data_IF_330797807365
#
_entry.id   IF_330797807365
#
_cell.length_a   1.000
_cell.length_b   1.000
_cell.length_c   1.000
_cell.angle_alpha   90.00
_cell.angle_beta   90.00
_cell.angle_gamma   90.00
#
_symmetry.space_group_name_H-M   'P 1'
#
loop_
_entity.id
_entity.type
_entity.pdbx_description
1 polymer ?
#
# COMPACT_ATOMS: atom_id res chain seq x y z
N UNK A 1 9.58 -10.66 4.81
CA UNK A 1 8.50 -10.31 3.37
C UNK A 1 7.22 -10.60 4.19
N UNK A 2 6.66 -10.07 4.33
CA UNK A 2 5.08 -10.06 4.26
C UNK A 2 3.84 -9.20 3.30
N UNK A 3 3.26 -10.31 2.72
CA UNK A 3 2.33 -9.80 1.74
C UNK A 3 0.70 -9.71 2.72
N UNK A 4 0.00 -8.61 2.28
CA UNK A 4 -1.21 -8.31 2.41
C UNK A 4 -1.93 -8.27 1.46
N UNK A 5 -3.26 -9.08 0.91
CA UNK A 5 -4.02 -9.34 -0.55
C UNK A 5 -5.27 -9.15 -0.37
N UNK A 6 -6.18 -8.62 -1.24
CA UNK A 6 -7.56 -8.88 -1.34
C UNK A 6 -7.74 -9.11 -3.04
N UNK A 7 -9.15 -9.38 -2.79
CA UNK A 7 -10.49 -10.12 -4.03
C UNK A 7 -10.77 -8.86 -4.37
N UNK A 8 -10.67 -7.49 -3.89
CA UNK A 8 -11.79 -6.56 -4.69
C UNK A 8 -11.30 -6.06 -5.82
N UNK A 9 -11.92 -4.58 -6.75
CA UNK A 9 -11.72 -3.84 -7.92
C UNK A 9 -9.73 -3.97 -8.18
N UNK A 10 -8.73 -3.77 -7.17
CA UNK A 10 -7.20 -4.07 -7.30
C UNK A 10 -7.45 -2.18 -7.35
N UNK A 11 -6.01 -1.68 -8.13
CA UNK A 11 -5.76 -0.66 -8.20
C UNK A 11 -4.76 -0.63 -9.74
N UNK A 12 -5.31 0.35 -10.91
CA UNK A 12 -3.85 0.60 -11.68
C UNK A 12 -2.64 0.82 -11.13
N UNK A 13 -1.27 0.97 -11.73
CA UNK A 13 0.22 1.74 -11.43
C UNK A 13 0.00 3.33 -11.23
N UNK A 14 -0.72 3.60 -11.68
CA UNK A 14 -0.50 4.99 -11.32
C UNK A 14 -1.73 5.46 -10.36
N UNK A 15 -2.52 4.68 -10.33
CA UNK A 15 -3.77 4.71 -8.99
C UNK A 15 -2.33 4.28 -7.82
N UNK A 16 -1.92 3.65 -8.02
CA UNK A 16 -0.73 2.54 -6.64
C UNK A 16 0.49 3.87 -6.22
N UNK A 17 0.96 4.55 -7.16
CA UNK A 17 1.83 5.16 -7.11
C UNK A 17 1.09 6.57 -6.14
N UNK A 18 0.01 7.02 -6.51
CA UNK A 18 -0.97 8.41 -5.89
C UNK A 18 -1.31 8.05 -4.87
N UNK A 19 -1.89 6.36 -3.91
CA UNK A 19 -1.85 6.20 -3.28
C UNK A 19 -1.20 6.23 -2.03
N UNK A 20 0.25 5.93 -2.09
CA UNK A 20 1.55 6.02 -1.71
C UNK A 20 1.87 7.08 -1.24
N UNK A 21 1.25 8.65 -1.38
CA UNK A 21 1.53 10.14 -1.19
C UNK A 21 0.68 10.07 -0.15
N UNK A 22 0.88 10.76 1.07
CA UNK A 22 -0.06 11.26 2.02
C UNK A 22 -1.02 11.61 1.68
N UNK A 23 -2.40 11.88 2.23
CA UNK A 23 -3.23 12.50 2.39
C UNK A 23 -4.15 12.35 0.70
N UNK A 24 -3.65 11.55 0.11
CA UNK A 24 -3.99 10.80 -1.44
C UNK A 24 -5.03 9.49 -0.77
N UNK A 25 -6.49 9.82 -1.61
CA UNK A 25 -7.56 9.16 -1.44
C UNK A 25 -7.74 8.93 -2.64
N UNK A 26 -7.75 7.40 -3.54
CA UNK A 26 -8.18 6.90 -4.58
C UNK A 26 -9.75 6.97 -4.75
N UNK A 27 -10.25 6.61 -3.68
CA UNK A 27 -11.98 6.37 -3.61
C UNK A 27 -12.25 7.46 -2.32
N UNK A 28 -13.03 8.57 -2.84
CA UNK A 28 -13.70 9.32 -1.62
C UNK A 28 -15.03 8.89 -0.80
N UNK A 29 -15.43 7.51 -1.43
CA UNK A 29 -16.82 7.28 -0.47
C UNK A 29 -17.07 6.75 0.85
N UNK A 30 -15.84 6.22 1.40
CA UNK A 30 -15.90 5.61 2.35
C UNK A 30 -14.90 6.97 3.31
N UNK A 31 -15.16 7.08 4.85
CA UNK A 31 -14.79 7.51 5.56
C UNK A 31 -13.63 7.16 5.92
N UNK A 32 -12.33 8.43 5.81
CA UNK A 32 -10.72 8.02 5.88
C UNK A 32 -10.01 9.29 5.81
N UNK A 33 -8.76 9.37 6.70
CA UNK A 33 -7.81 10.36 6.41
C UNK A 33 -6.86 10.22 5.18
N UNK A 34 -6.86 9.19 4.73
CA UNK A 34 -5.86 8.83 3.49
C UNK A 34 -4.96 8.82 3.83
N UNK A 35 -3.94 8.68 5.23
CA UNK A 35 -2.72 8.14 5.96
C UNK A 35 -1.47 7.13 5.68
N UNK A 36 -3.15 5.97 6.01
CA UNK A 36 -2.19 4.56 6.39
C UNK A 36 -1.66 3.70 5.48
N UNK A 37 -0.80 4.26 4.09
CA UNK A 37 -0.23 3.55 3.56
C UNK A 37 1.05 4.80 3.58
N UNK A 38 0.71 6.37 3.76
CA UNK A 38 2.09 6.62 3.90
C UNK A 38 2.25 6.51 5.00
N UNK A 39 1.79 5.97 6.44
CA UNK A 39 2.29 5.88 7.73
C UNK A 39 3.13 4.70 7.27
N UNK A 40 2.41 3.56 6.90
CA UNK A 40 3.69 2.19 6.40
C UNK A 40 4.83 2.55 5.78
N UNK A 41 4.53 3.35 4.83
CA UNK A 41 5.73 4.37 4.30
C UNK A 41 7.14 4.32 5.01
N UNK A 42 6.91 4.97 5.92
CA UNK A 42 7.40 5.97 6.53
C UNK A 42 7.96 5.15 7.74
N UNK A 43 7.64 4.40 8.60
CA UNK A 43 7.58 3.39 9.42
C UNK A 43 8.57 2.08 8.67
N UNK A 44 7.97 1.90 7.16
CA UNK A 44 9.16 0.66 6.88
C UNK A 44 10.74 1.06 6.50
N UNK A 45 10.80 2.69 6.11
CA UNK A 45 11.79 3.39 5.78
C UNK A 45 13.08 3.56 6.80
N UNK A 46 11.55 3.20 8.24
CA UNK A 46 12.80 3.55 9.52
C UNK A 46 13.66 2.73 9.84
N UNK A 47 13.19 1.07 9.63
CA UNK A 47 13.82 -0.07 9.54
C UNK A 47 14.71 -0.57 8.15
N UNK A 48 14.61 0.32 7.07
CA UNK A 48 15.31 0.40 6.19
C UNK A 48 15.22 -0.72 5.22
N UNK A 49 13.30 -0.76 5.21
CA UNK A 49 12.60 -1.58 4.92
C UNK A 49 11.94 -0.86 3.19
N UNK A 50 11.28 -1.25 2.92
CA UNK A 50 9.74 -0.83 1.67
C UNK A 50 8.59 -1.62 1.87
N UNK A 51 7.88 -0.77 1.06
CA UNK A 51 6.69 -1.21 1.00
C UNK A 51 5.98 -0.70 -0.43
N UNK A 52 5.73 -1.78 -1.55
CA UNK A 52 4.68 -1.59 -2.75
C UNK A 52 3.25 -1.95 -3.22
N UNK A 53 2.96 -1.63 -3.84
CA UNK A 53 1.93 -1.90 -4.19
C UNK A 53 1.38 -2.97 -5.27
N UNK A 54 0.85 -3.81 -5.57
CA UNK A 54 0.68 -4.31 -7.09
C UNK A 54 -0.38 -4.91 -6.69
N UNK A 55 -0.67 -5.94 -7.71
CA UNK A 55 -2.08 -7.35 -7.89
C UNK A 55 -1.76 -8.25 -7.14
N UNK A 56 -2.81 -8.87 -6.40
CA UNK A 56 -3.22 -9.72 -5.92
C UNK A 56 -3.28 -10.97 -6.56
N UNK A 57 -2.99 -12.16 -5.85
CA UNK A 57 -3.25 -13.34 -6.56
C UNK A 57 -4.68 -13.85 -6.37
N UNK A 58 -5.52 -12.98 -5.28
CA UNK A 58 -7.00 -13.02 -5.29
C UNK A 58 -7.78 -12.43 -6.29
N UNK A 59 -7.49 -11.12 -6.76
CA UNK A 59 -7.76 -10.37 -7.91
C UNK A 59 -7.65 -9.09 -7.57
N UNK A 60 -7.45 -8.76 -6.11
CA UNK A 60 -7.63 -7.03 -5.75
C UNK A 60 -6.04 -6.68 -5.90
N UNK A 61 -5.82 -6.11 -3.98
CA UNK A 61 -4.62 -5.41 -4.44
C UNK A 61 -4.01 -6.10 -3.44
N UNK A 62 -2.39 -6.53 -3.73
CA UNK A 62 -1.75 -6.16 -2.52
C UNK A 62 -0.08 -5.48 -2.17
N UNK A 63 -0.02 -5.27 -0.70
CA UNK A 63 0.46 -4.49 -0.39
C UNK A 63 1.71 -5.71 -0.10
N UNK A 64 3.15 -5.22 -0.38
CA UNK A 64 4.44 -6.01 0.32
C UNK A 64 4.91 -5.10 0.59
N UNK A 65 5.21 -5.53 2.03
CA UNK A 65 6.02 -4.79 3.05
C UNK A 65 7.63 -6.08 2.96
N UNK A 66 8.56 -5.55 2.86
CA UNK A 66 10.15 -6.09 2.82
C UNK A 66 10.85 -5.43 3.98
N UNK A 67 11.25 -5.62 4.58
CA UNK A 67 13.08 -5.55 5.97
C UNK A 67 13.44 -6.18 5.69
N UNK A 68 14.23 -5.70 6.39
CA UNK A 68 16.00 -6.23 5.86
C UNK A 68 15.85 -7.50 7.07
N UNK A 69 16.55 -8.84 6.66
CA UNK A 69 16.67 -9.92 7.42
C UNK A 69 17.77 -9.47 8.48
N UNK A 70 18.31 -9.67 9.62
CA UNK A 70 19.59 -9.49 10.59
C UNK A 70 20.47 -10.24 10.36
#
# INVERSE_FOLDING_TARGET
>A
HVQVGDDGPGMTGEECERAMKRGTRIDESSPGSGLGLAIVRDIASEYEGSITLGKSALGGLAANLVLPAR
#
